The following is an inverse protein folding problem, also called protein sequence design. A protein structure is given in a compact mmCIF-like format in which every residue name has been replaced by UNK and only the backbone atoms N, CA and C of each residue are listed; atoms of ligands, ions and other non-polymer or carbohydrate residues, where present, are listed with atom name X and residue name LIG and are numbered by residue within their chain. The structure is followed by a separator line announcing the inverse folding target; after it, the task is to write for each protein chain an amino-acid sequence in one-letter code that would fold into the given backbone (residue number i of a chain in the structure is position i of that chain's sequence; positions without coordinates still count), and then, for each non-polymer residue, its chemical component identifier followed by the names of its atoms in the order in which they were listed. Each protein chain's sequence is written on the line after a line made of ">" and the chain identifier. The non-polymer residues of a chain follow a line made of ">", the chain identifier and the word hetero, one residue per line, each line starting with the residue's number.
data_IF_930862354671
#
_entry.id   IF_930862354671
#
_cell.length_a   1.000
_cell.length_b   1.000
_cell.length_c   1.000
_cell.angle_alpha   90.00
_cell.angle_beta   90.00
_cell.angle_gamma   90.00
#
_symmetry.space_group_name_H-M   'P 1'
#
loop_
_entity.id
_entity.type
_entity.pdbx_description
1 polymer ?
#
# COMPACT_ATOMS: atom_id res chain seq x y z
N UNK A 1 4.97 -1.38 33.12
CA UNK A 1 4.21 -0.52 31.95
C UNK A 1 4.25 0.99 31.67
N UNK A 2 5.21 1.77 31.14
CA UNK A 2 5.03 3.48 31.40
C UNK A 2 3.86 3.61 31.45
N UNK A 3 3.09 3.96 32.22
CA UNK A 3 1.83 4.54 32.41
C UNK A 3 1.48 6.10 32.33
N UNK A 4 1.76 6.36 31.24
CA UNK A 4 1.79 7.78 30.61
C UNK A 4 2.48 8.07 28.74
N UNK A 5 2.40 6.92 28.45
CA UNK A 5 2.75 7.45 26.59
C UNK A 5 1.81 7.67 26.22
N UNK A 6 1.74 8.77 25.34
CA UNK A 6 0.77 9.93 24.67
C UNK A 6 1.40 10.06 23.36
N UNK A 7 0.06 9.15 22.24
CA UNK A 7 0.36 9.23 21.09
C UNK A 7 0.17 10.44 20.32
N UNK A 8 1.30 11.44 19.58
CA UNK A 8 1.31 12.45 19.11
C UNK A 8 0.56 12.75 17.97
N UNK A 9 -0.42 14.45 18.09
CA UNK A 9 -1.53 14.69 17.38
C UNK A 9 -0.97 14.00 15.85
N UNK A 10 -0.05 13.73 15.01
CA UNK A 10 0.11 13.32 13.78
C UNK A 10 -0.58 11.84 13.43
N UNK A 11 -0.19 11.35 14.57
CA UNK A 11 -0.40 9.76 14.43
C UNK A 11 -1.63 9.26 15.35
N UNK A 12 -2.53 10.03 15.98
CA UNK A 12 -3.13 9.25 16.39
C UNK A 12 -3.92 8.08 16.03
N UNK A 13 -5.06 7.29 16.76
CA UNK A 13 -5.73 6.39 16.39
C UNK A 13 -6.73 7.08 14.97
N UNK A 14 -7.24 6.83 14.05
CA UNK A 14 -8.28 7.25 12.96
C UNK A 14 -7.15 8.29 11.87
N UNK A 15 -6.11 8.39 12.41
CA UNK A 15 -5.14 8.22 11.54
C UNK A 15 -4.03 7.29 10.37
N UNK A 16 -4.47 7.91 9.49
CA UNK A 16 -3.87 6.97 8.56
C UNK A 16 -2.73 5.79 8.82
N UNK A 17 -1.63 6.55 8.91
CA UNK A 17 -0.20 5.31 9.19
C UNK A 17 -0.21 5.20 10.10
N UNK A 18 -0.83 4.94 11.53
CA UNK A 18 -0.50 4.29 12.71
C UNK A 18 -1.59 3.19 12.94
N UNK A 19 -2.91 3.66 12.34
CA UNK A 19 -4.08 2.83 12.66
C UNK A 19 -3.37 1.35 11.78
N UNK A 20 -2.83 1.94 10.68
CA UNK A 20 -2.50 0.70 9.35
C UNK A 20 -1.33 -0.22 10.41
N UNK A 21 -0.61 0.62 10.48
CA UNK A 21 0.55 -0.02 11.42
C UNK A 21 0.14 -1.24 12.35
N UNK A 22 -0.69 -0.60 13.20
CA UNK A 22 -1.62 -1.19 14.42
C UNK A 22 -2.46 -2.28 13.84
N UNK A 23 -2.79 -2.56 12.86
CA UNK A 23 -3.77 -3.25 12.42
C UNK A 23 -2.75 -4.35 11.16
N UNK A 24 -1.59 -4.35 11.27
CA UNK A 24 -0.99 -5.51 10.55
C UNK A 24 0.38 -5.82 11.39
N UNK A 25 0.19 -5.40 12.68
CA UNK A 25 0.67 -6.32 14.20
C UNK A 25 0.02 -7.61 13.97
N UNK A 26 1.25 -8.55 13.68
CA UNK A 26 0.69 -10.45 14.25
C UNK A 26 -0.27 -10.79 15.20
N UNK A 27 -0.04 -10.21 16.29
CA UNK A 27 -0.95 -9.96 17.82
C UNK A 27 -2.17 -9.50 17.54
N UNK A 28 -2.69 -8.78 16.55
CA UNK A 28 -3.75 -8.16 16.42
C UNK A 28 -4.76 -8.64 15.33
N UNK A 29 -3.49 -9.02 14.40
CA UNK A 29 -4.90 -10.00 13.30
C UNK A 29 -4.93 -11.12 13.68
N UNK A 30 -4.12 -12.13 14.94
CA UNK A 30 -4.70 -13.04 15.37
C UNK A 30 -6.13 -12.60 15.95
N UNK A 31 -6.29 -11.42 17.16
CA UNK A 31 -7.29 -11.47 17.97
C UNK A 31 -8.42 -10.89 16.80
N UNK A 32 -8.43 -10.17 15.95
CA UNK A 32 -9.57 -9.64 15.16
C UNK A 32 -9.67 -10.71 14.02
N UNK A 33 -8.82 -11.42 13.44
CA UNK A 33 -8.98 -12.64 12.53
C UNK A 33 -10.25 -13.20 13.06
N UNK A 34 -9.96 -14.06 14.63
CA UNK A 34 -10.49 -15.16 15.40
C UNK A 34 -11.82 -14.12 16.06
N UNK A 35 -11.81 -13.33 15.65
CA UNK A 35 -13.64 -12.01 16.38
C UNK A 35 -14.34 -12.18 15.14
N UNK A 36 -13.39 -12.05 13.90
CA UNK A 36 -14.48 -12.34 12.89
C UNK A 36 -14.96 -13.05 12.42
N UNK A 37 -14.14 -14.51 12.36
CA UNK A 37 -14.19 -15.40 11.47
C UNK A 37 -13.96 -16.79 12.08
N UNK A 38 -13.67 -16.64 13.82
CA UNK A 38 -13.16 -17.59 14.70
C UNK A 38 -12.09 -18.60 13.77
N UNK A 39 -11.20 -17.56 13.50
CA UNK A 39 -10.00 -18.81 13.05
C UNK A 39 -8.63 -18.83 13.95
N UNK A 40 -7.97 -19.60 14.14
CA UNK A 40 -6.87 -20.05 15.01
C UNK A 40 -5.60 -18.87 14.61
N UNK A 41 -4.90 -18.77 15.92
CA UNK A 41 -3.82 -18.26 15.92
C UNK A 41 -3.18 -18.37 14.38
N UNK A 42 -2.57 -17.83 13.81
CA UNK A 42 -1.33 -17.51 13.32
C UNK A 42 -2.19 -18.08 11.59
N UNK A 43 -3.44 -18.38 11.54
CA UNK A 43 -4.27 -18.55 10.24
C UNK A 43 -3.94 -17.31 8.96
N UNK A 44 -3.47 -15.84 9.77
CA UNK A 44 -3.96 -14.83 8.72
C UNK A 44 -2.33 -14.38 8.65
N UNK A 45 -2.43 -13.77 8.05
CA UNK A 45 -1.29 -12.45 7.97
C UNK A 45 -1.45 -11.46 7.22
N UNK A 46 -0.99 -10.35 7.26
CA UNK A 46 -1.43 -9.00 6.27
C UNK A 46 -0.88 -9.33 5.04
N UNK A 47 -1.88 -9.13 3.61
CA UNK A 47 -1.58 -9.10 2.40
C UNK A 47 -1.04 -8.01 1.96
N UNK A 48 -0.59 -7.63 0.48
CA UNK A 48 -0.27 -6.35 -0.29
C UNK A 48 -2.05 -6.00 -0.48
N UNK A 49 -2.10 -4.56 0.23
CA UNK A 49 -2.51 -3.80 -0.21
C UNK A 49 -2.97 -3.35 -1.53
N UNK A 50 -1.64 -2.97 -2.26
CA UNK A 50 -1.93 -2.39 -3.15
C UNK A 50 -2.52 -2.73 -4.66
N UNK A 51 -3.11 -2.74 -5.60
CA UNK A 51 -3.76 -3.58 -6.54
C UNK A 51 -2.82 -3.10 -8.10
N UNK A 52 -3.13 -3.90 -8.97
CA UNK A 52 -2.11 -3.40 -10.08
C UNK A 52 -3.12 -1.96 -10.87
N UNK A 53 -4.44 -2.03 -10.18
CA UNK A 53 -4.82 -0.43 -10.99
C UNK A 53 -4.47 0.42 -10.33
N UNK A 54 -3.33 0.93 -9.28
CA UNK A 54 -3.06 1.58 -8.57
C UNK A 54 -3.53 2.21 -7.72
N UNK A 55 -4.81 1.43 -7.41
CA UNK A 55 -5.93 1.74 -6.12
C UNK A 55 -4.94 0.76 -4.68
N UNK A 56 -5.54 1.24 -3.24
CA UNK A 56 -5.13 0.52 -2.33
C UNK A 56 -6.58 -0.12 -1.88
N UNK A 57 -6.34 -1.10 -1.10
CA UNK A 57 -7.60 -0.92 0.17
C UNK A 57 -6.21 -0.44 1.44
N UNK A 58 -7.19 -0.31 2.84
CA UNK A 58 -6.18 0.10 3.58
C UNK A 58 -5.34 -0.98 4.48
N UNK A 59 -5.70 -2.13 4.92
CA UNK A 59 -5.69 -3.18 5.47
C UNK A 59 -5.80 -4.48 5.01
N UNK A 60 -5.59 -5.37 4.26
CA UNK A 60 -5.73 -6.67 3.80
C UNK A 60 -4.70 -7.80 4.86
N UNK A 61 -6.16 -8.90 5.34
CA UNK A 61 -5.99 -9.81 5.57
C UNK A 61 -6.31 -11.14 4.81
N UNK A 62 -5.08 -12.45 4.62
CA UNK A 62 -4.93 -13.29 3.70
C UNK A 62 -4.96 -14.60 4.95
N UNK A 63 -5.34 -15.81 4.31
CA UNK A 63 -5.16 -16.92 4.89
C UNK A 63 -3.43 -16.92 4.20
N UNK A 64 -3.29 -17.33 5.66
CA UNK A 64 -1.75 -17.67 5.19
C UNK A 64 -1.26 -19.49 3.66
N UNK A 65 -2.48 -20.32 4.42
CA UNK A 65 -3.02 -21.59 3.08
C UNK A 65 -3.68 -20.85 2.28
N UNK A 66 -3.05 -21.39 0.89
CA UNK A 66 -4.03 -20.93 -0.32
C UNK A 66 -4.77 -22.25 -0.47
N UNK A 67 -4.67 -23.06 0.30
CA UNK A 67 -5.72 -24.24 0.15
C UNK A 67 -6.87 -23.58 1.70
N UNK A 68 -6.77 -22.71 2.74
CA UNK A 68 -8.00 -22.01 3.63
C UNK A 68 -9.13 -22.31 2.45
N UNK A 69 -10.12 -22.10 3.54
CA UNK A 69 -11.62 -21.81 3.26
C UNK A 69 -11.85 -20.48 3.75
N UNK A 70 -11.33 -20.09 4.40
CA UNK A 70 -11.69 -18.63 4.83
C UNK A 70 -11.27 -17.63 4.13
N UNK A 71 -12.36 -16.50 4.13
CA UNK A 71 -12.18 -15.28 3.15
C UNK A 71 -11.21 -14.40 3.76
N UNK A 72 -10.62 -13.61 2.51
CA UNK A 72 -9.76 -12.38 2.82
C UNK A 72 -11.03 -11.81 4.10
N UNK A 73 -10.06 -10.73 4.59
CA UNK A 73 -10.86 -9.22 5.56
C UNK A 73 -10.22 -8.33 5.07
N UNK A 74 -10.54 -7.19 4.55
CA UNK A 74 -10.33 -6.06 4.31
C UNK A 74 -10.65 -4.74 5.22
N UNK A 75 -10.02 -4.40 5.87
CA UNK A 75 -10.45 -2.86 7.06
C UNK A 75 -10.23 -1.83 6.28
N UNK A 76 -11.12 -0.99 5.87
CA UNK A 76 -10.63 0.14 5.78
C UNK A 76 -11.10 1.24 6.44
N UNK A 77 -10.34 2.22 7.20
CA UNK A 77 -10.45 3.74 7.66
C UNK A 77 -10.73 4.80 6.90
N UNK A 78 -11.57 4.69 7.37
CA UNK A 78 -12.31 6.58 6.90
C UNK A 78 -12.86 7.34 7.81
N UNK A 79 -12.83 8.41 7.49
CA UNK A 79 -12.59 9.72 8.23
C UNK A 79 -14.07 9.96 8.09
N UNK A 80 -14.96 10.55 7.00
CA UNK A 80 -16.14 10.42 6.44
C UNK A 80 -16.81 9.29 5.71
N UNK A 81 -17.57 8.49 5.73
CA UNK A 81 -18.23 7.15 4.96
C UNK A 81 -19.20 7.97 4.24
N UNK A 82 -19.14 8.16 2.97
CA UNK A 82 -19.70 8.46 1.62
C UNK A 82 -20.16 7.33 0.91
N UNK A 83 -21.15 7.59 0.02
CA UNK A 83 -21.43 6.62 -1.59
C UNK A 83 -19.96 6.77 -1.98
N UNK A 84 -19.17 7.43 -2.47
CA UNK A 84 -18.18 7.34 -2.93
C UNK A 84 -16.72 6.81 -2.22
N UNK A 85 -17.39 6.97 -0.76
CA UNK A 85 -16.08 5.68 -0.24
C UNK A 85 -16.51 4.19 -0.40
N UNK A 86 -18.24 3.90 -0.68
CA UNK A 86 -19.11 2.79 -0.58
C UNK A 86 -18.78 2.24 -1.83
N UNK A 87 -18.62 2.79 -2.82
CA UNK A 87 -17.93 2.65 -4.41
C UNK A 87 -16.75 2.07 -4.64
N UNK A 88 -15.54 2.80 -3.98
CA UNK A 88 -14.48 2.04 -3.75
C UNK A 88 -14.33 0.99 -3.04
N UNK A 89 -14.86 0.82 -1.55
CA UNK A 89 -15.09 -0.26 -0.84
C UNK A 89 -15.72 -1.72 -1.74
N UNK A 90 -16.35 -1.20 -2.35
CA UNK A 90 -17.38 -2.73 -3.59
C UNK A 90 -16.32 -2.92 -4.80
N UNK A 91 -15.37 -1.49 -5.15
CA UNK A 91 -14.33 -2.22 -5.92
C UNK A 91 -13.03 -2.89 -5.19
N UNK A 92 -12.79 -2.77 -4.70
CA UNK A 92 -11.92 -3.30 -3.16
C UNK A 92 -11.77 -4.75 -3.23
N UNK A 93 -13.35 -5.05 -2.48
CA UNK A 93 -13.71 -6.20 -2.37
C UNK A 93 -13.81 -7.18 -4.13
N UNK A 94 -14.43 -6.91 -4.98
CA UNK A 94 -14.19 -7.19 -6.30
C UNK A 94 -12.71 -7.73 -6.88
N UNK A 95 -11.95 -6.59 -6.50
CA UNK A 95 -10.18 -7.21 -6.93
C UNK A 95 -9.92 -8.13 -5.90
N UNK A 96 -10.04 -8.12 -4.78
CA UNK A 96 -9.63 -9.23 -4.05
C UNK A 96 -10.10 -9.92 -3.94
N UNK A 97 -11.97 -10.33 -4.36
CA UNK A 97 -12.11 -11.14 -4.66
C UNK A 97 -11.56 -11.82 -5.93
N UNK A 98 -11.18 -11.11 -7.19
CA UNK A 98 -10.71 -11.89 -8.31
C UNK A 98 -9.32 -12.42 -7.89
N UNK A 99 -8.18 -11.27 -7.31
CA UNK A 99 -7.14 -12.40 -6.30
C UNK A 99 -7.11 -13.80 -6.04
N UNK A 100 -8.40 -13.67 -4.95
CA UNK A 100 -7.87 -14.34 -3.62
C UNK A 100 -8.89 -15.33 -3.94
N UNK A 101 -9.94 -15.64 -5.19
CA UNK A 101 -10.91 -16.48 -5.80
C UNK A 101 -11.82 -16.72 -4.54
N UNK A 102 -11.82 -15.77 -3.64
CA UNK A 102 -12.74 -16.02 -2.96
C UNK A 102 -12.88 -14.44 -2.34
N UNK A 103 -14.80 -14.13 -2.01
CA UNK A 103 -15.00 -12.96 -1.63
C UNK A 103 -14.85 -12.61 -0.19
N UNK A 104 -14.75 -11.34 0.51
CA UNK A 104 -13.91 -10.98 1.59
C UNK A 104 -14.67 -10.36 2.36
N UNK A 105 -14.62 -10.33 3.72
CA UNK A 105 -15.17 -9.38 4.52
C UNK A 105 -14.83 -8.14 4.10
N UNK A 106 -15.71 -6.98 4.46
CA UNK A 106 -15.42 -5.62 4.86
C UNK A 106 -15.94 -5.15 5.68
N UNK A 107 -14.65 -4.35 6.65
CA UNK A 107 -14.60 -4.14 7.97
C UNK A 107 -14.49 -2.47 7.77
N UNK A 108 -15.48 -1.87 7.86
CA UNK A 108 -15.33 -0.49 7.86
C UNK A 108 -15.38 0.32 9.08
N UNK A 109 -14.14 1.12 9.13
CA UNK A 109 -13.78 1.56 10.75
C UNK A 109 -13.81 3.18 10.37
N UNK A 110 -14.93 3.61 10.69
CA UNK A 110 -15.47 4.91 11.04
C UNK A 110 -14.71 5.86 11.76
N UNK A 111 -13.48 7.09 11.31
CA UNK A 111 -13.35 7.82 12.20
C UNK A 111 -14.15 9.01 12.43
N UNK A 112 -14.72 9.73 11.96
CA UNK A 112 -15.49 11.13 12.41
C UNK A 112 -17.18 10.91 12.01
N UNK A 113 -17.78 10.50 10.95
CA UNK A 113 -19.03 10.69 10.50
C UNK A 113 -19.49 9.68 9.35
N UNK A 114 -20.54 8.96 9.24
CA UNK A 114 -21.44 8.64 8.20
C UNK A 114 -22.37 9.33 7.58
N UNK A 115 -22.19 9.58 6.42
CA UNK A 115 -23.82 10.33 5.79
C UNK A 115 -24.79 9.70 6.18
N UNK A 116 -25.72 10.42 6.39
CA UNK A 116 -27.10 9.84 7.15
C UNK A 116 -27.82 8.64 5.75
N UNK A 117 -27.45 8.96 4.62
CA UNK A 117 -28.61 8.15 3.30
C UNK A 117 -27.52 6.94 3.12
N UNK A 118 -26.00 7.01 3.75
CA UNK A 118 -25.33 6.08 3.69
C UNK A 118 -25.56 4.95 5.10
N UNK A 119 -25.80 5.69 6.02
CA UNK A 119 -25.63 4.52 7.58
C UNK A 119 -27.56 4.54 7.70
N UNK A 120 -28.05 4.71 6.53
CA UNK A 120 -29.67 3.97 6.79
C UNK A 120 -29.73 2.75 5.93
N UNK A 121 -28.86 2.55 5.12
CA UNK A 121 -28.27 1.60 4.24
C UNK A 121 -27.71 0.09 4.60
N UNK A 122 -26.98 0.91 6.13
CA UNK A 122 -26.47 -0.49 6.83
C UNK A 122 -27.75 -0.57 7.81
N UNK A 123 -28.32 -2.06 7.26
CA UNK A 123 -29.57 -2.23 8.16
C UNK A 123 -29.72 -3.67 7.64
N UNK A 124 -28.97 -4.45 7.19
CA UNK A 124 -29.03 -5.83 7.19
C UNK A 124 -28.76 -6.82 8.31
N UNK A 125 -29.26 -7.84 9.13
CA UNK A 125 -29.36 -8.35 10.28
C UNK A 125 -27.73 -8.37 10.33
N UNK A 126 -27.04 -7.82 11.69
CA UNK A 126 -26.00 -8.34 11.96
C UNK A 126 -25.55 -8.70 13.80
N UNK A 127 -24.87 -9.71 13.74
CA UNK A 127 -24.34 -10.33 14.87
C UNK A 127 -23.97 -9.43 16.02
N UNK A 128 -23.04 -8.64 15.39
CA UNK A 128 -22.63 -7.73 16.60
C UNK A 128 -23.57 -6.37 16.95
N UNK A 129 -23.89 -6.47 18.00
CA UNK A 129 -25.02 -5.43 18.44
C UNK A 129 -24.69 -3.73 18.59
N UNK A 130 -23.06 -3.99 18.53
CA UNK A 130 -22.39 -2.42 18.27
C UNK A 130 -21.65 -2.19 17.12
N UNK A 131 -22.68 -2.79 16.79
CA UNK A 131 -22.00 -3.08 14.65
C UNK A 131 -23.53 -2.70 13.71
N UNK A 132 -23.35 -2.49 12.63
CA UNK A 132 -24.46 -2.49 11.30
C UNK A 132 -24.08 -2.85 10.32
N UNK A 133 -24.44 -3.45 9.95
CA UNK A 133 -24.70 -4.69 8.14
C UNK A 133 -24.87 -3.91 7.27
N UNK A 134 -24.33 -3.78 5.79
CA UNK A 134 -24.74 -3.50 4.52
C UNK A 134 -25.27 -4.57 4.14
N UNK A 135 -26.25 -4.86 3.55
CA UNK A 135 -26.40 -6.07 2.16
C UNK A 135 -25.24 -5.31 0.74
N UNK A 136 -24.84 -6.87 0.93
CA UNK A 136 -23.34 -6.73 0.02
C UNK A 136 -23.25 -8.45 -1.20
N UNK A 137 -24.39 -8.73 -0.89
CA UNK A 137 -24.89 -10.22 -1.96
C UNK A 137 -23.74 -9.76 -3.22
N UNK A 138 -22.87 -10.71 -3.93
CA UNK A 138 -21.79 -10.69 -4.84
C UNK A 138 -20.55 -10.35 -4.70
N UNK A 139 -20.53 -9.19 -3.98
CA UNK A 139 -19.44 -8.32 -3.14
C UNK A 139 -18.53 -8.82 -2.29
N UNK A 140 -19.28 -8.99 -1.19
CA UNK A 140 -18.36 -9.24 -0.15
C UNK A 140 -19.58 -9.98 0.91
N UNK A 141 -19.31 -11.03 1.40
CA UNK A 141 -19.12 -12.23 2.44
C UNK A 141 -20.37 -10.91 3.59
N UNK A 142 -19.84 -10.01 3.96
CA UNK A 142 -20.37 -9.02 5.02
C UNK A 142 -19.34 -7.63 4.81
N UNK A 143 -20.51 -6.68 4.92
CA UNK A 143 -20.03 -5.61 5.19
C UNK A 143 -20.21 -4.59 6.12
N UNK A 144 -18.96 -4.87 7.33
CA UNK A 144 -19.58 -3.97 8.50
C UNK A 144 -19.33 -2.63 8.93
N UNK A 145 -19.83 -2.41 9.53
CA UNK A 145 -19.55 -0.84 9.65
C UNK A 145 -19.52 -0.47 11.15
N UNK A 146 -18.42 -0.14 12.13
CA UNK A 146 -18.31 0.43 13.25
C UNK A 146 -18.13 2.24 12.76
N UNK A 147 -18.38 2.79 13.61
CA UNK A 147 -18.54 4.03 14.17
C UNK A 147 -18.78 5.10 15.44
N UNK A 148 -18.77 5.88 15.96
CA UNK A 148 -19.01 6.02 17.23
C UNK A 148 -20.38 6.17 17.47
N UNK A 149 -21.37 6.57 16.62
CA UNK A 149 -22.73 5.97 16.90
C UNK A 149 -22.84 4.38 16.73
N UNK A 150 -22.38 3.71 16.16
CA UNK A 150 -23.02 2.54 16.24
C UNK A 150 -22.53 1.84 17.76
N UNK A 151 -20.98 2.35 18.12
CA UNK A 151 -20.62 1.94 19.54
C UNK A 151 -21.42 2.73 20.72
N UNK A 152 -21.95 3.41 20.54
CA UNK A 152 -22.89 4.20 21.85
C UNK A 152 -23.85 3.31 22.35
N UNK A 153 -23.19 3.33 23.85
CA UNK A 153 -23.91 2.63 24.65
C UNK A 153 -23.28 1.06 24.64
N UNK A 154 -22.36 0.59 23.67
CA UNK A 154 -21.61 -0.66 23.74
C UNK A 154 -19.96 -0.31 24.50
N UNK A 155 -19.61 0.83 24.60
CA UNK A 155 -18.44 0.52 25.68
C UNK A 155 -18.73 0.33 26.71
N UNK A 156 -17.60 -0.95 26.85
CA UNK A 156 -17.29 -1.40 28.42
C UNK A 156 -16.12 -2.18 28.56
N UNK A 157 -15.54 -2.47 29.65
CA UNK A 157 -14.58 -3.14 30.28
C UNK A 157 -13.86 -4.08 29.39
N UNK A 158 -15.09 -5.10 29.02
CA UNK A 158 -15.04 -6.54 28.61
C UNK A 158 -15.78 -6.84 27.05
N UNK A 159 -15.45 -5.16 26.22
CA UNK A 159 -16.01 -5.05 25.10
C UNK A 159 -15.49 -6.20 23.98
N UNK A 160 -16.26 -6.80 22.86
CA UNK A 160 -15.78 -7.41 22.01
C UNK A 160 -14.47 -6.57 21.64
N UNK A 161 -13.14 -7.68 20.92
CA UNK A 161 -11.89 -6.84 20.14
C UNK A 161 -12.81 -6.05 18.57
N UNK A 162 -13.69 -5.91 17.98
CA UNK A 162 -14.09 -5.17 16.97
C UNK A 162 -14.83 -3.58 17.99
N UNK A 163 -15.45 -3.83 18.70
CA UNK A 163 -15.90 -3.06 19.09
C UNK A 163 -15.12 -2.25 20.14
N UNK A 164 -14.00 -2.66 20.75
CA UNK A 164 -12.41 -2.21 20.88
C UNK A 164 -11.89 -1.48 20.23
N UNK A 165 -11.37 -1.82 18.72
CA UNK A 165 -11.08 -1.40 17.54
C UNK A 165 -11.86 -0.10 17.11
N UNK A 166 -13.23 -0.45 17.10
CA UNK A 166 -13.74 0.70 16.81
C UNK A 166 -14.07 2.03 17.86
N UNK A 167 -13.98 1.71 18.90
CA UNK A 167 -13.30 3.25 20.30
C UNK A 167 -12.05 3.55 20.12
N UNK A 168 -11.28 2.60 19.67
CA UNK A 168 -9.67 2.85 19.91
C UNK A 168 -9.78 4.01 18.17
N UNK A 169 -10.62 3.38 17.29
CA UNK A 169 -9.93 4.47 15.85
C UNK A 169 -11.06 5.77 16.00
N UNK A 170 -12.32 5.51 16.54
CA UNK A 170 -13.29 6.58 16.86
C UNK A 170 -13.10 7.67 17.90
N UNK A 171 -12.54 7.49 19.08
CA UNK A 171 -12.11 8.34 19.64
C UNK A 171 -10.84 9.09 19.71
N UNK A 172 -10.25 8.86 18.39
CA UNK A 172 -8.81 9.38 18.26
C UNK A 172 -7.93 9.98 19.59
N UNK A 173 -8.00 9.29 20.87
CA UNK A 173 -7.39 9.17 21.95
C UNK A 173 -6.16 9.03 21.90
N UNK A 174 -5.18 10.04 22.48
CA UNK A 174 -3.97 9.62 22.09
C UNK A 174 -3.21 8.83 23.23
N UNK A 175 -4.17 8.29 24.15
CA UNK A 175 -3.60 7.23 25.45
C UNK A 175 -4.48 6.54 26.29
N UNK A 176 -4.29 5.50 26.68
CA UNK A 176 -4.97 4.22 27.50
C UNK A 176 -5.78 5.38 28.93
N UNK A 177 -5.06 6.18 29.03
CA UNK A 177 -5.30 7.10 30.03
C UNK A 177 -6.35 8.15 30.00
N UNK A 178 -6.72 8.25 28.68
CA UNK A 178 -7.63 9.17 28.36
C UNK A 178 -8.49 8.63 27.56
N UNK A 179 -8.55 7.37 26.97
CA UNK A 179 -9.92 6.31 26.10
C UNK A 179 -10.85 5.79 27.71
N UNK A 180 -11.84 5.83 27.54
CA UNK A 180 -12.99 5.39 28.37
C UNK A 180 -12.41 3.91 28.33
N UNK A 181 -12.68 3.13 29.54
CA UNK A 181 -11.77 1.73 29.78
C UNK A 181 -10.01 1.40 29.43
N UNK A 182 -9.38 2.25 28.64
CA UNK A 182 -8.23 2.39 27.92
C UNK A 182 -7.31 1.39 29.11
N UNK A 183 -7.30 1.39 30.32
CA UNK A 183 -6.31 0.88 31.53
C UNK A 183 -7.16 -0.24 32.08
N UNK A 184 -8.18 -0.66 31.70
CA UNK A 184 -8.78 -2.02 32.28
C UNK A 184 -8.64 -2.85 31.52
N UNK A 185 -8.94 -2.24 29.98
CA UNK A 185 -9.23 -3.58 28.82
C UNK A 185 -8.29 -4.00 28.18
N UNK A 186 -7.67 -4.84 28.27
CA UNK A 186 -7.14 -5.53 27.53
C UNK A 186 -6.16 -5.21 25.87
N UNK A 187 -7.66 -5.53 24.99
CA UNK A 187 -7.83 -5.35 23.76
C UNK A 187 -7.27 -3.93 23.80
N UNK A 188 -7.96 -2.63 23.66
CA UNK A 188 -7.08 -1.33 24.20
C UNK A 188 -5.93 -1.01 24.29
N UNK A 189 -5.40 -2.24 25.60
CA UNK A 189 -4.33 -1.68 25.93
C UNK A 189 -2.82 -2.48 25.38
N UNK A 190 -3.58 -3.57 24.44
CA UNK A 190 -2.61 -3.90 23.41
C UNK A 190 -2.72 -2.93 22.35
N UNK A 191 -3.77 -2.46 21.60
CA UNK A 191 -3.91 -1.93 20.82
C UNK A 191 -2.58 -0.53 20.95
N UNK A 192 -2.89 0.40 22.03
CA UNK A 192 -1.51 1.24 22.47
C UNK A 192 -0.61 0.84 22.68
N UNK A 193 -0.15 -0.60 23.00
CA UNK A 193 1.26 -1.18 23.38
C UNK A 193 2.21 -1.07 21.98
N UNK A 194 1.19 -1.51 20.62
CA UNK A 194 1.73 -1.90 19.30
C UNK A 194 1.44 -0.56 18.85
N UNK A 195 1.00 0.42 19.28
CA UNK A 195 1.17 1.92 18.43
C UNK A 195 2.13 2.68 18.76
N UNK A 196 2.58 2.27 20.12
CA UNK A 196 3.91 2.56 20.47
C UNK A 196 5.11 2.21 20.54
N UNK A 197 4.82 0.40 19.83
CA UNK A 197 6.52 -0.01 19.67
C UNK A 197 6.27 0.20 18.39
N UNK A 198 5.25 0.57 17.81
CA UNK A 198 5.39 1.27 16.15
C UNK A 198 6.08 2.14 15.70
N UNK A 199 5.36 3.55 16.58
CA UNK A 199 5.49 5.05 17.33
C UNK A 199 7.19 4.99 16.96
N UNK A 200 8.46 4.27 18.18
CA UNK A 200 9.34 4.17 18.13
C UNK A 200 10.07 3.71 17.31
N UNK A 201 9.66 2.94 16.00
CA UNK A 201 10.33 2.41 14.45
C UNK A 201 10.29 3.41 14.09
N UNK A 202 9.03 4.05 13.96
CA UNK A 202 8.34 4.98 12.62
C UNK A 202 9.73 6.53 13.37
N UNK A 203 9.66 6.90 14.46
CA UNK A 203 10.81 7.97 14.99
C UNK A 203 12.39 7.89 14.35
N UNK A 204 12.66 6.15 15.02
CA UNK A 204 13.66 6.05 14.89
C UNK A 204 14.23 5.98 13.22
N UNK A 205 13.56 5.52 12.45
CA UNK A 205 13.70 5.40 11.14
C UNK A 205 13.85 7.25 10.72
N UNK A 206 12.76 7.88 10.82
CA UNK A 206 13.02 9.46 10.82
C UNK A 206 14.01 10.23 10.82
N UNK A 207 14.55 9.80 11.94
CA UNK A 207 16.15 10.30 13.07
C UNK A 207 17.00 9.39 12.22
N UNK A 208 16.81 8.54 11.50
CA UNK A 208 18.22 8.03 10.99
C UNK A 208 18.16 8.41 9.25
N UNK A 209 16.93 8.68 8.70
CA UNK A 209 16.54 9.84 7.23
C UNK A 209 17.39 10.47 7.68
N UNK A 210 16.76 11.49 8.77
CA UNK A 210 17.42 13.01 8.87
C UNK A 210 18.69 12.80 9.28
N UNK A 211 19.23 12.33 10.29
CA UNK A 211 21.01 12.55 10.40
C UNK A 211 21.77 12.07 8.95
N UNK A 212 21.19 11.09 7.93
CA UNK A 212 21.64 10.36 6.92
C UNK A 212 21.98 11.49 5.93
N UNK A 213 20.61 12.26 6.31
CA UNK A 213 20.52 14.06 4.70
C UNK A 213 21.57 14.53 5.74
N UNK A 214 21.90 14.72 6.91
CA UNK A 214 22.13 15.95 7.30
C UNK A 214 24.04 15.64 7.59
N UNK A 215 24.17 14.26 7.31
CA UNK A 215 25.56 13.96 7.05
C UNK A 215 25.66 14.51 5.40
N UNK A 216 24.90 13.91 4.57
CA UNK A 216 25.12 14.25 2.90
C UNK A 216 25.77 15.58 2.91
N UNK A 217 24.67 16.85 3.77
CA UNK A 217 24.63 18.02 3.28
C UNK A 217 26.08 18.20 3.85
N UNK A 218 26.50 18.05 4.81
CA UNK A 218 27.82 18.44 5.54
C UNK A 218 28.87 18.08 5.02
N UNK A 219 28.83 16.48 4.02
CA UNK A 219 29.92 16.12 3.17
C UNK A 219 30.14 17.37 2.20
N UNK A 220 28.94 17.09 1.25
CA UNK A 220 29.03 18.20 0.41
C UNK A 220 29.68 19.50 0.29
N UNK A 221 29.03 19.76 1.56
CA UNK A 221 29.48 21.75 1.93
C UNK A 221 31.43 21.38 1.78
N UNK A 222 31.57 20.56 3.14
CA UNK A 222 32.88 20.17 2.53
C UNK A 222 34.05 20.21 1.78
N UNK A 223 33.10 19.59 0.86
CA UNK A 223 33.51 18.93 -0.50
C UNK A 223 34.14 20.37 -1.56
N UNK A 224 32.57 20.89 -1.04
CA UNK A 224 32.49 22.45 -1.99
C UNK A 224 33.64 23.68 -0.97
N UNK A 225 33.72 23.38 -0.25
CA UNK A 225 34.63 24.25 0.14
C UNK A 225 36.36 23.87 -0.18
N UNK A 226 36.51 22.48 -0.54
CA UNK A 226 37.71 22.49 -0.59
C UNK A 226 38.16 22.67 -1.91
N UNK A 227 36.59 22.36 -3.03
CA UNK A 227 37.14 23.01 -4.53
C UNK A 227 37.30 24.09 -4.68
N UNK A 228 36.90 25.14 -4.14
CA UNK A 228 36.44 26.66 -3.48
C UNK A 228 38.08 27.27 -3.24
N UNK A 229 38.46 26.45 -2.13
CA UNK A 229 39.83 27.12 -1.83
C UNK A 229 41.23 26.34 -2.92
N UNK A 230 40.55 25.19 -3.71
CA UNK A 230 41.75 24.91 -4.15
C UNK A 230 41.92 25.18 -5.85
N UNK A 231 40.69 26.09 -6.00
CA UNK A 231 40.52 26.73 -7.08
C UNK A 231 41.47 28.21 -6.79
N UNK A 232 40.96 29.02 -5.65
CA UNK A 232 41.49 29.96 -4.59
C UNK A 232 43.47 29.90 -4.79
N UNK A 233 43.88 28.81 -4.89
CA UNK A 233 44.86 29.08 -4.77
C UNK A 233 45.87 28.11 -5.74
N UNK A 234 44.87 28.27 -6.93
CA UNK A 234 45.60 27.90 -8.37
C UNK A 234 45.64 26.31 -8.29
N UNK A 235 45.55 25.72 -7.71
CA UNK A 235 45.74 24.34 -7.55
C UNK A 235 44.40 23.47 -8.46
N UNK A 236 44.61 23.78 -9.92
CA UNK A 236 43.58 23.14 -10.18
C UNK A 236 43.00 21.92 -10.35
N UNK A 237 44.13 20.81 -10.43
CA UNK A 237 44.22 19.66 -10.32
C UNK A 237 43.67 19.41 -9.02
N UNK A 238 44.11 19.55 -7.92
CA UNK A 238 43.22 19.46 -6.51
C UNK A 238 41.98 19.95 -6.78
N UNK A 239 41.50 20.50 -7.47
CA UNK A 239 40.18 21.18 -7.29
C UNK A 239 39.56 19.88 -8.33
N UNK A 240 39.89 19.54 -9.26
CA UNK A 240 39.42 18.52 -10.08
C UNK A 240 39.31 16.97 -9.54
N UNK A 241 39.72 16.80 -8.65
CA UNK A 241 39.89 16.08 -7.62
C UNK A 241 39.26 15.28 -6.77
N UNK A 242 38.92 16.77 -5.95
CA UNK A 242 38.03 17.28 -4.98
C UNK A 242 36.45 17.13 -5.84
N UNK A 243 36.30 17.72 -6.70
CA UNK A 243 35.28 17.22 -7.40
C UNK A 243 34.60 15.92 -8.18
N UNK A 244 35.74 15.25 -8.59
CA UNK A 244 35.61 13.53 -9.14
C UNK A 244 35.32 12.72 -7.82
N UNK A 245 35.67 13.29 -6.72
CA UNK A 245 35.65 12.28 -5.31
C UNK A 245 34.14 12.83 -4.66
N UNK A 246 33.52 13.91 -5.16
CA UNK A 246 32.53 14.35 -5.00
C UNK A 246 31.53 14.14 -5.29
N UNK A 247 31.62 14.01 -7.02
CA UNK A 247 30.92 12.51 -7.47
C UNK A 247 30.49 11.71 -7.83
N UNK A 248 31.25 10.71 -7.08
CA UNK A 248 31.57 9.45 -6.83
C UNK A 248 31.00 9.30 -5.21
N UNK A 249 31.41 10.10 -4.04
CA UNK A 249 30.51 10.03 -3.20
C UNK A 249 28.42 10.27 -3.47
N UNK A 250 28.27 10.96 -4.02
CA UNK A 250 26.87 11.44 -4.22
C UNK A 250 26.04 9.98 -5.01
N UNK A 251 27.19 9.37 -6.25
CA UNK A 251 27.01 8.60 -6.70
C UNK A 251 26.87 6.54 -5.76
N UNK A 252 27.29 6.85 -5.07
CA UNK A 252 27.22 5.99 -3.56
C UNK A 252 26.09 6.05 -2.86
N UNK A 253 26.08 7.18 -2.40
CA UNK A 253 24.78 8.11 -1.68
C UNK A 253 23.79 7.89 -2.07
N UNK A 254 23.31 8.12 -3.56
CA UNK A 254 22.01 8.01 -4.53
C UNK A 254 21.81 6.84 -4.79
N UNK A 255 22.63 5.28 -4.70
CA UNK A 255 22.71 4.06 -5.04
C UNK A 255 21.93 3.65 -3.31
N UNK A 256 22.74 4.35 -2.34
CA UNK A 256 22.14 3.76 -0.61
C UNK A 256 20.84 4.05 -0.41
N UNK A 257 20.39 4.96 -0.97
CA UNK A 257 18.76 5.64 -0.44
C UNK A 257 17.89 5.16 -1.86
N UNK A 258 18.58 5.07 -2.82
CA UNK A 258 17.17 4.87 -4.08
C UNK A 258 16.86 3.37 -3.71
N UNK A 259 18.21 2.81 -3.14
CA UNK A 259 17.34 1.12 -2.37
C UNK A 259 17.28 0.87 -1.40
N UNK A 260 15.58 1.57 -0.87
CA UNK A 260 14.61 1.52 -0.06
C UNK A 260 13.32 0.45 -0.39
N UNK A 261 12.73 -0.46 -0.08
CA UNK A 261 12.61 -1.56 0.90
C UNK A 261 11.91 -2.79 0.51
N UNK A 262 12.46 -3.80 0.23
CA UNK A 262 12.09 -5.26 0.06
C UNK A 262 13.21 -5.90 1.33
N UNK A 263 13.39 -6.21 2.28
CA UNK A 263 14.12 -7.22 2.79
C UNK A 263 13.60 -8.26 3.73
N UNK A 264 12.99 -9.05 2.64
CA UNK A 264 13.02 -10.31 3.41
C UNK A 264 14.22 -11.09 3.46
N UNK A 265 15.06 -11.34 3.84
CA UNK A 265 16.01 -12.67 3.36
C UNK A 265 14.94 -13.60 2.78
N UNK A 266 15.61 -13.57 1.35
CA UNK A 266 15.29 -15.51 0.75
C UNK A 266 16.87 -15.89 0.35
N UNK A 267 17.23 -17.01 1.24
CA UNK A 267 17.63 -17.75 0.59
C UNK A 267 18.13 -17.66 -0.75
N UNK A 268 19.43 -18.24 -0.82
CA UNK A 268 20.37 -18.06 -2.11
C UNK A 268 20.15 -19.10 -3.23
N UNK A 269 19.15 -18.78 -3.99
CA UNK A 269 18.77 -19.29 -5.38
C UNK A 269 19.57 -19.66 -6.63
N UNK A 270 20.26 -20.52 -7.03
CA UNK A 270 21.33 -20.08 -8.29
C UNK A 270 21.60 -19.16 -9.41
N UNK A 271 22.29 -18.72 -9.75
CA UNK A 271 22.54 -17.63 -10.58
C UNK A 271 21.24 -17.72 -12.29
N UNK A 272 20.47 -17.09 -12.78
CA UNK A 272 19.75 -16.87 -13.66
C UNK A 272 20.55 -15.77 -14.50
N UNK A 273 20.70 -15.84 -15.35
CA UNK A 273 21.56 -14.59 -16.30
C UNK A 273 20.95 -13.52 -16.39
N UNK A 274 21.18 -12.43 -16.95
CA UNK A 274 21.01 -10.90 -17.10
C UNK A 274 19.64 -10.90 -17.65
N UNK A 275 19.14 -9.83 -16.77
CA UNK A 275 19.33 -8.44 -17.76
C UNK A 275 18.50 -7.10 -16.59
N UNK A 276 19.30 -6.12 -16.99
CA UNK A 276 19.56 -4.58 -16.17
C UNK A 276 18.02 -4.52 -16.90
N UNK A 277 17.52 -3.49 -15.19
CA UNK A 277 16.27 -2.44 -15.44
C UNK A 277 16.68 -1.19 -15.82
N UNK A 278 16.10 -0.76 -16.63
CA UNK A 278 16.03 0.71 -16.74
C UNK A 278 14.88 1.01 -17.47
N UNK A 279 13.84 2.65 -17.19
CA UNK A 279 12.97 3.28 -17.12
C UNK A 279 11.97 2.59 -17.57
N UNK A 280 10.87 2.04 -17.05
CA UNK A 280 9.83 1.32 -17.42
C UNK A 280 8.77 1.70 -17.96
N UNK A 281 8.44 2.87 -18.46
CA UNK A 281 7.53 3.40 -19.28
C UNK A 281 7.89 4.40 -20.38
N UNK A 282 8.89 4.55 -20.97
CA UNK A 282 9.17 4.38 -22.29
C UNK A 282 10.03 3.29 -22.98
N UNK A 283 10.67 2.09 -22.25
CA UNK A 283 11.20 0.93 -22.65
C UNK A 283 9.75 0.40 -23.32
N UNK A 284 8.51 0.35 -22.88
CA UNK A 284 7.05 -0.26 -23.15
C UNK A 284 6.91 -0.15 -24.26
N UNK A 285 7.29 1.52 -24.51
CA UNK A 285 5.75 2.09 -26.14
C UNK A 285 7.02 1.75 -27.00
N UNK A 286 8.13 1.46 -27.06
CA UNK A 286 9.04 1.33 -27.87
C UNK A 286 9.33 -0.10 -27.98
N UNK A 287 9.46 -0.94 -27.08
CA UNK A 287 8.86 -2.58 -27.06
C UNK A 287 7.50 -3.07 -28.24
N UNK A 288 6.57 -2.38 -28.01
CA UNK A 288 5.62 -2.26 -29.11
C UNK A 288 5.85 -2.01 -30.24
N UNK A 289 6.44 -0.54 -30.24
CA UNK A 289 6.29 -0.52 -31.51
C UNK A 289 6.94 -1.42 -32.58
N UNK A 290 7.72 -1.40 -31.89
CA UNK A 290 9.53 -2.47 -32.34
C UNK A 290 8.74 -4.00 -32.24
N UNK A 291 7.86 -4.80 -32.06
CA UNK A 291 6.82 -6.00 -32.30
C UNK A 291 6.12 -5.59 -33.18
N UNK A 292 5.26 -4.63 -33.32
CA UNK A 292 4.39 -4.36 -34.76
C UNK A 292 5.25 -4.27 -35.85
N UNK A 293 6.28 -3.64 -35.84
CA UNK A 293 7.40 -3.64 -36.83
C UNK A 293 8.18 -4.80 -37.24
N UNK A 294 8.66 -5.39 -36.24
CA UNK A 294 8.68 -6.96 -36.98
C UNK A 294 7.93 -7.61 -37.50
N UNK A 295 6.86 -7.47 -36.99
CA UNK A 295 5.50 -8.07 -37.38
C UNK A 295 5.24 -7.98 -38.95
N UNK A 296 5.10 -6.54 -39.28
CA UNK A 296 4.94 -6.29 -40.15
C UNK A 296 6.69 -6.41 -41.23
N UNK A 297 7.39 -6.18 -41.03
CA UNK A 297 8.27 -6.62 -42.04
C UNK A 297 8.53 -8.13 -42.20
N UNK A 298 8.02 -9.20 -41.92
CA UNK A 298 8.08 -10.23 -41.77
C UNK A 298 6.65 -10.57 -43.26
N UNK A 299 6.09 -9.72 -43.72
CA UNK A 299 4.86 -9.61 -44.51
C UNK A 299 4.84 -8.68 -45.88
N UNK A 300 4.61 -8.89 -47.05
CA UNK A 300 4.37 -8.22 -47.95
C UNK A 300 2.84 -7.72 -47.68
N UNK A 301 2.81 -6.36 -47.63
CA UNK A 301 1.54 -5.66 -48.19
C UNK A 301 0.89 -4.89 -46.72
N UNK A 302 -0.48 -4.09 -46.70
CA UNK A 302 -0.99 -3.20 -45.34
C UNK A 302 -0.91 -4.65 -44.29
N UNK A 303 -0.90 -4.16 -42.83
CA UNK A 303 -0.61 -4.09 -41.99
C UNK A 303 -1.78 -4.85 -41.48
N UNK A 304 -1.92 -6.32 -40.96
CA UNK A 304 -2.86 -6.99 -40.36
C UNK A 304 -2.92 -7.06 -38.66
N UNK A 305 -3.64 -6.32 -37.90
CA UNK A 305 -3.57 -5.78 -36.89
C UNK A 305 -4.28 -7.23 -36.26
N UNK A 306 -5.28 -7.87 -36.74
CA UNK A 306 -5.42 -9.17 -36.32
C UNK A 306 -4.75 -10.40 -35.88
N UNK A 307 -4.16 -10.59 -37.40
CA UNK A 307 -2.85 -11.34 -37.29
C UNK A 307 -2.24 -10.91 -36.52
N UNK A 308 -1.58 -9.67 -36.48
CA UNK A 308 -0.50 -9.25 -35.08
C UNK A 308 -1.37 -9.48 -33.63
N UNK A 309 -2.36 -9.03 -33.36
CA UNK A 309 -3.02 -9.16 -32.14
C UNK A 309 -2.89 -10.95 -31.87
N UNK A 310 -3.05 -11.73 -32.44
CA UNK A 310 -3.33 -13.07 -32.42
C UNK A 310 -1.65 -13.88 -32.31
N UNK A 311 -1.15 -13.04 -32.99
CA UNK A 311 0.91 -14.02 -32.96
C UNK A 311 1.31 -13.03 -31.65
N UNK A 312 0.91 -11.59 -31.13
CA UNK A 312 1.68 -11.38 -29.90
C UNK A 312 0.77 -12.13 -28.74
N UNK A 313 -0.52 -12.63 -28.82
CA UNK A 313 -1.13 -13.54 -27.91
C UNK A 313 -0.18 -15.09 -27.55
N UNK A 314 0.08 -15.53 -29.14
CA UNK A 314 0.68 -17.05 -29.17
C UNK A 314 1.74 -16.54 -28.48
N UNK A 315 2.85 -15.83 -28.86
CA UNK A 315 4.25 -15.48 -28.54
C UNK A 315 4.08 -14.89 -27.07
N UNK A 316 3.10 -15.05 -26.35
CA UNK A 316 3.08 -14.34 -25.27
C UNK A 316 3.62 -13.29 -24.83
N UNK A 317 3.48 -12.61 -25.57
CA UNK A 317 4.21 -10.98 -25.54
C UNK A 317 3.41 -10.31 -24.35
N UNK A 318 4.18 -9.74 -23.31
CA UNK A 318 3.48 -9.44 -21.88
C UNK A 318 2.28 -8.07 -22.13
N UNK A 319 3.09 -7.33 -23.51
CA UNK A 319 1.95 -6.06 -23.51
C UNK A 319 0.91 -5.94 -24.17
N UNK A 320 0.83 -7.26 -24.85
CA UNK A 320 -0.37 -7.56 -25.58
C UNK A 320 -1.72 -7.48 -25.11
N UNK A 321 -1.96 -8.08 -23.37
CA UNK A 321 -2.83 -7.74 -22.34
C UNK A 321 -3.78 -5.98 -21.87
N UNK A 322 -2.85 -5.79 -22.38
CA UNK A 322 -3.17 -4.32 -21.98
C UNK A 322 -4.20 -4.03 -23.07
N UNK A 323 -4.58 -4.86 -24.16
CA UNK A 323 -5.24 -4.13 -25.23
C UNK A 323 -6.85 -5.20 -25.16
N UNK A 324 -7.49 -4.70 -25.23
CA UNK A 324 -9.15 -5.58 -25.34
C UNK A 324 -8.92 -6.63 -26.79
N UNK A 325 -8.77 -5.67 -28.19
CA UNK A 325 -8.69 -6.74 -29.49
C UNK A 325 -7.81 -6.12 -30.13
N UNK A 326 -7.46 -6.42 -31.44
CA UNK A 326 -6.57 -5.70 -32.64
C UNK A 326 -7.04 -4.39 -33.05
N UNK A 327 -7.84 -3.79 -32.95
CA UNK A 327 -8.58 -2.47 -33.01
C UNK A 327 -8.48 -1.49 -32.01
N UNK A 328 -8.09 -1.78 -30.90
CA UNK A 328 -7.81 -1.13 -29.73
C UNK A 328 -6.26 -1.18 -29.34
N UNK A 329 -5.58 -1.89 -30.16
CA UNK A 329 -4.10 -2.09 -30.44
C UNK A 329 -3.69 -1.07 -31.65
N UNK A 330 -4.59 -1.12 -32.90
CA UNK A 330 -4.25 -0.34 -34.04
C UNK A 330 -4.19 0.90 -33.99
N UNK A 331 -5.10 2.03 -33.04
CA UNK A 331 -4.92 2.96 -32.89
C UNK A 331 -4.56 3.77 -31.93
N UNK A 332 -4.06 2.63 -30.98
CA UNK A 332 -2.79 3.03 -30.11
C UNK A 332 -1.39 3.26 -30.47
N UNK A 333 -0.87 1.91 -31.29
CA UNK A 333 -0.18 2.20 -32.28
C UNK A 333 0.01 3.34 -33.84
N UNK A 334 -1.11 3.75 -33.97
CA UNK A 334 -1.30 4.50 -34.85
C UNK A 334 -0.99 5.98 -34.11
N UNK A 335 -1.75 6.08 -32.86
CA UNK A 335 -1.32 7.30 -31.76
C UNK A 335 0.03 7.81 -31.75
N UNK A 336 0.87 6.23 -31.68
CA UNK A 336 2.02 6.26 -31.45
C UNK A 336 2.94 6.94 -32.37
N UNK A 337 2.44 6.17 -33.30
CA UNK A 337 3.45 6.39 -34.86
C UNK A 337 3.51 8.55 -35.27
N UNK A 338 2.05 8.65 -34.97
CA UNK A 338 1.89 10.06 -35.25
C UNK A 338 2.80 11.26 -34.68
N UNK A 339 2.87 10.78 -32.89
CA UNK A 339 3.30 11.48 -31.94
C UNK A 339 5.13 11.30 -32.20
N UNK A 340 5.36 10.06 -32.76
CA UNK A 340 6.73 9.90 -33.33
C UNK A 340 7.06 10.74 -34.64
N UNK A 341 6.16 10.86 -35.47
CA UNK A 341 6.35 11.72 -36.87
C UNK A 341 6.38 12.82 -36.93
N UNK A 342 6.01 14.06 -35.22
CA UNK A 342 5.64 15.07 -35.33
C UNK A 342 6.49 15.60 -34.04
N UNK A 343 7.78 14.74 -34.12
CA UNK A 343 9.42 15.51 -33.64
C UNK A 343 10.23 16.04 -34.43
N UNK A 344 9.76 15.95 -35.36
CA UNK A 344 10.84 16.75 -36.82
C UNK A 344 10.63 18.29 -36.74
#
# INVERSE_FOLDING_TARGET
>A
MDNGFTIPHAYRSGTDLLSKSVLKDQRVINLLARSVVDAPNDTYIAGQSDFMDGTACDVLYIPRSAASTLPPIVFEIQRVVDDKFMLRAVRYATIVGQVHHRIPIIVVLCVESVVNTVFNKFNAPCDYPFAKEAHCDFWAQRCILLSEATLRGHIAEDMHPLAALGHFISSESPSTLTIEYGSSNETIRLFYKVAQENLEVICGQQNGLRQGLQHLCQNLESQLQKVKQSIMDGATTKALKYTEDGFEYLTRQKRKYSETRETTPIEDSPPLKHLTKKDSTSDAHDELLQYTENFRNQRTGRMDWIGCYNQAIRDNFTMITAYKDAETLRVVCDKYRKKASGRK
#
